data_IF_407081671834
#
_entry.id   IF_407081671834
#
_cell.length_a   1.000
_cell.length_b   1.000
_cell.length_c   1.000
_cell.angle_alpha   90.00
_cell.angle_beta   90.00
_cell.angle_gamma   90.00
#
_symmetry.space_group_name_H-M   'P 1'
#
loop_
_entity.id
_entity.type
_entity.pdbx_description
1 polymer ?
#
# COMPACT_ATOMS: atom_id res chain seq x y z
N UNK A 1 5.44 -7.32 -19.74
CA UNK A 1 6.08 -6.08 -19.28
C UNK A 1 5.50 -5.07 -18.22
N UNK A 2 3.93 -5.22 -18.03
CA UNK A 2 3.39 -4.54 -16.98
C UNK A 2 3.74 -4.65 -15.64
N UNK A 3 3.58 -6.00 -15.26
CA UNK A 3 3.43 -6.68 -13.99
C UNK A 3 4.81 -6.12 -13.04
N UNK A 4 6.02 -6.18 -13.79
CA UNK A 4 6.88 -5.92 -12.67
C UNK A 4 7.34 -4.45 -12.87
N UNK A 5 6.39 -3.38 -13.08
CA UNK A 5 6.53 -1.86 -13.09
C UNK A 5 5.68 -1.59 -11.75
N UNK A 6 4.30 -2.40 -11.58
CA UNK A 6 3.17 -2.53 -10.68
C UNK A 6 4.01 -2.62 -9.11
N UNK A 7 5.07 -3.80 -8.91
CA UNK A 7 5.46 -3.63 -8.32
C UNK A 7 6.79 -2.92 -7.37
N UNK A 8 7.52 -2.19 -8.46
CA UNK A 8 8.30 -0.75 -8.40
C UNK A 8 7.47 0.26 -8.05
N UNK A 9 6.59 0.30 -8.21
CA UNK A 9 5.65 1.60 -7.56
C UNK A 9 5.22 1.34 -6.18
N UNK A 10 4.71 -0.19 -6.05
CA UNK A 10 4.25 -0.62 -4.87
C UNK A 10 5.39 -0.33 -3.61
N UNK A 11 6.21 -0.66 -3.98
CA UNK A 11 7.07 -0.53 -3.13
C UNK A 11 7.79 0.88 -2.88
N UNK A 12 7.51 1.51 -3.98
CA UNK A 12 8.40 3.11 -3.73
C UNK A 12 7.17 3.45 -2.70
N UNK A 13 5.69 3.31 -3.20
CA UNK A 13 4.93 3.97 -2.25
C UNK A 13 5.07 3.62 -1.42
N UNK A 14 5.05 2.69 -0.36
CA UNK A 14 4.83 2.10 0.87
C UNK A 14 6.48 2.58 1.33
N UNK A 15 7.69 1.97 0.58
CA UNK A 15 8.42 3.02 1.13
C UNK A 15 8.42 4.43 1.75
N UNK A 16 7.93 5.21 1.01
CA UNK A 16 7.58 6.74 0.97
C UNK A 16 7.47 6.67 2.64
N UNK A 17 6.29 5.59 3.04
CA UNK A 17 5.45 5.98 4.67
C UNK A 17 6.66 5.27 5.47
N UNK A 18 7.38 4.01 5.04
CA UNK A 18 8.50 3.96 6.28
C UNK A 18 9.76 4.74 6.03
N UNK A 19 9.98 5.77 5.50
CA UNK A 19 10.74 7.21 5.55
C UNK A 19 9.47 8.16 6.09
N UNK A 20 8.24 7.98 6.53
CA UNK A 20 8.19 9.08 6.88
C UNK A 20 7.65 10.27 5.75
N UNK A 21 8.05 10.09 5.04
CA UNK A 21 7.34 10.62 3.44
C UNK A 21 6.31 11.34 3.68
N UNK A 22 5.56 12.67 2.88
CA UNK A 22 4.55 12.87 2.66
C UNK A 22 3.99 12.72 1.75
N UNK A 23 3.39 11.30 1.10
CA UNK A 23 2.49 11.09 0.30
C UNK A 23 1.23 11.71 0.05
N UNK A 24 1.98 11.95 -1.32
CA UNK A 24 0.44 12.88 -2.20
C UNK A 24 -1.02 11.94 -2.55
N UNK A 25 -2.19 12.54 -2.10
CA UNK A 25 -2.94 11.17 -2.40
C UNK A 25 -3.21 11.19 -3.85
N UNK A 26 -2.82 11.96 -4.69
CA UNK A 26 -3.08 11.64 -6.10
C UNK A 26 -1.96 10.68 -6.91
N UNK A 27 -0.91 10.09 -6.21
CA UNK A 27 -0.09 8.78 -6.02
C UNK A 27 -1.08 7.51 -5.94
N UNK A 28 -1.37 7.89 -4.85
CA UNK A 28 -2.83 6.61 -4.00
C UNK A 28 -3.87 6.40 -5.50
N UNK A 29 -4.48 7.25 -5.81
CA UNK A 29 -5.66 7.29 -7.06
C UNK A 29 -5.11 6.74 -8.23
N UNK A 30 -3.84 7.23 -8.74
CA UNK A 30 -2.98 6.50 -10.07
C UNK A 30 -2.67 5.05 -9.90
N UNK A 31 -1.99 4.78 -8.32
CA UNK A 31 -1.94 3.14 -8.58
C UNK A 31 -3.76 2.31 -8.50
N UNK A 32 -4.11 3.11 -7.72
CA UNK A 32 -5.65 2.14 -7.72
C UNK A 32 -6.43 2.20 -8.91
N UNK A 33 -6.34 3.16 -9.56
CA UNK A 33 -6.85 3.09 -11.23
C UNK A 33 -5.73 2.25 -12.23
N UNK A 34 -4.64 2.23 -11.68
CA UNK A 34 -3.84 1.76 -12.61
C UNK A 34 -4.23 0.19 -12.37
N UNK A 35 -4.27 -0.17 -10.93
CA UNK A 35 -4.50 -2.04 -10.66
C UNK A 35 -5.83 -2.46 -11.10
N UNK A 36 -6.80 -1.43 -11.14
CA UNK A 36 -8.60 -1.76 -11.77
C UNK A 36 -8.70 -1.51 -13.39
N UNK A 37 -7.36 -1.41 -14.04
CA UNK A 37 -7.14 -1.15 -15.38
C UNK A 37 -6.28 -2.42 -16.06
N UNK A 38 -5.46 -2.90 -15.11
CA UNK A 38 -5.08 -4.45 -15.34
C UNK A 38 -5.86 -5.68 -14.94
N UNK A 39 -6.73 -5.43 -14.04
CA UNK A 39 -7.65 -6.44 -13.49
C UNK A 39 -8.70 -6.77 -15.01
N UNK A 40 -9.44 -5.24 -15.26
CA UNK A 40 -10.49 -5.28 -16.55
C UNK A 40 -10.03 -5.44 -17.88
N UNK A 41 -8.30 -5.43 -18.16
CA UNK A 41 -7.78 -5.69 -19.18
C UNK A 41 -7.21 -7.28 -18.80
N UNK A 42 -7.86 -8.01 -18.82
CA UNK A 42 -7.37 -9.44 -17.75
C UNK A 42 -6.02 -9.67 -17.84
N UNK A 43 -5.22 -8.53 -17.84
CA UNK A 43 -3.78 -8.79 -17.87
C UNK A 43 -2.70 -8.92 -16.36
N UNK A 44 -3.86 -9.09 -15.52
CA UNK A 44 -3.36 -9.96 -13.99
C UNK A 44 -5.10 -10.64 -13.33
N UNK A 45 -5.27 -11.08 -12.17
CA UNK A 45 -6.08 -11.50 -11.56
C UNK A 45 -6.21 -10.67 -10.24
N UNK A 46 -7.53 -10.17 -9.83
CA UNK A 46 -7.14 -9.40 -8.69
C UNK A 46 -6.51 -9.99 -7.31
N UNK A 47 -6.45 -10.72 -7.36
CA UNK A 47 -6.24 -11.43 -5.78
C UNK A 47 -4.11 -11.82 -6.77
N UNK A 48 -3.67 -11.78 -7.33
CA UNK A 48 -2.53 -11.49 -7.68
C UNK A 48 -2.08 -10.15 -7.44
N UNK A 49 -2.97 -9.10 -7.59
CA UNK A 49 -2.73 -8.18 -6.90
C UNK A 49 -2.63 -7.65 -5.67
N UNK A 50 -3.88 -8.16 -5.14
CA UNK A 50 -3.50 -8.17 -3.35
C UNK A 50 -2.76 -8.85 -3.11
N UNK A 51 -2.38 -9.77 -3.54
CA UNK A 51 -1.43 -10.39 -2.79
C UNK A 51 0.00 -9.52 -2.78
N UNK A 52 0.05 -8.90 -4.26
CA UNK A 52 1.56 -8.13 -4.60
C UNK A 52 1.43 -6.67 -3.35
N UNK A 53 0.36 -6.17 -3.39
CA UNK A 53 0.33 -5.01 -2.38
C UNK A 53 0.66 -6.11 -1.08
N UNK A 54 -0.24 -6.88 -0.56
CA UNK A 54 0.42 -6.98 0.69
C UNK A 54 1.81 -7.57 1.19
N UNK A 55 2.18 -7.86 0.19
CA UNK A 55 3.69 -8.77 -0.19
C UNK A 55 4.73 -7.20 0.24
N UNK A 56 4.30 -6.10 -0.78
CA UNK A 56 5.05 -4.85 -0.94
C UNK A 56 4.89 -4.06 0.51
N UNK A 57 3.77 -3.89 1.35
CA UNK A 57 3.41 -3.08 2.16
C UNK A 57 4.00 -3.92 3.67
N UNK A 58 4.26 -5.36 3.93
CA UNK A 58 4.59 -5.94 5.03
C UNK A 58 6.24 -5.98 4.91
N UNK A 59 6.76 -6.22 3.91
CA UNK A 59 7.93 -5.82 3.33
C UNK A 59 8.48 -4.10 3.97
N UNK A 60 7.65 -2.95 4.06
CA UNK A 60 8.17 -1.54 4.27
C UNK A 60 7.67 -1.66 5.71
N UNK A 61 6.49 -2.01 6.17
CA UNK A 61 5.63 -1.09 6.79
C UNK A 61 5.28 -2.45 8.37
N UNK A 62 5.62 -3.40 7.67
CA UNK A 62 5.73 -4.47 8.70
C UNK A 62 3.89 -5.43 8.71
N UNK A 63 3.86 -6.85 9.27
CA UNK A 63 3.10 -7.88 8.94
C UNK A 63 1.80 -6.89 9.65
N UNK A 64 1.37 -6.47 10.70
CA UNK A 64 0.36 -5.80 11.24
C UNK A 64 -0.18 -4.54 10.63
N UNK A 65 0.55 -3.90 9.78
CA UNK A 65 0.13 -2.96 8.29
C UNK A 65 -0.41 -3.73 7.14
N UNK A 66 0.33 -4.49 6.44
CA UNK A 66 -0.31 -5.77 5.69
C UNK A 66 -1.56 -5.98 5.69
N UNK A 67 -2.10 -6.92 7.35
CA UNK A 67 -3.28 -7.44 7.78
C UNK A 67 -4.28 -6.75 7.24
N UNK A 68 -4.44 -6.04 6.56
CA UNK A 68 -5.96 -5.09 6.19
C UNK A 68 -5.67 -5.53 4.60
N UNK A 69 -4.70 -6.11 3.72
CA UNK A 69 -4.76 -6.55 2.35
C UNK A 69 -5.02 -8.10 2.15
N UNK A 70 -5.90 -8.65 2.69
CA UNK A 70 -6.80 -10.07 2.52
C UNK A 70 -7.28 -10.16 1.00
N UNK A 71 -7.61 -11.48 0.90
CA UNK A 71 -7.84 -12.18 -0.51
C UNK A 71 -9.49 -11.72 -0.98
N UNK A 72 -10.00 -11.20 -0.04
CA UNK A 72 -11.76 -10.78 -0.33
C UNK A 72 -11.47 -9.13 -0.46
N UNK A 73 -10.38 -8.21 0.19
CA UNK A 73 -10.52 -7.10 0.34
C UNK A 73 -10.75 -6.30 -1.41
N UNK A 74 -11.03 -4.47 -0.96
CA UNK A 74 -11.10 -3.78 -2.32
C UNK A 74 -10.01 -3.81 -2.61
N UNK A 75 -9.36 -3.70 -4.17
CA UNK A 75 -8.52 -2.80 -4.87
C UNK A 75 -8.31 -1.98 -4.18
N UNK A 76 -7.79 -1.51 -2.78
CA UNK A 76 -7.79 0.04 -2.24
C UNK A 76 -6.46 -0.12 -1.55
N UNK A 77 -5.75 1.24 -1.74
CA UNK A 77 -4.53 1.21 -0.82
C UNK A 77 -4.69 2.21 0.28
N UNK A 78 -4.22 2.03 1.43
CA UNK A 78 -3.89 3.01 2.24
C UNK A 78 -3.17 3.87 2.74
N UNK A 79 -3.54 4.49 3.51
CA UNK A 79 -1.93 5.87 3.95
C UNK A 79 -1.85 5.51 5.67
N UNK A 80 -0.22 5.08 5.47
CA UNK A 80 -0.20 4.78 6.15
C UNK A 80 0.74 5.75 7.13
N UNK A 81 -0.03 6.35 8.39
CA UNK A 81 0.84 7.53 9.10
C UNK A 81 1.64 6.42 10.03
N UNK A 82 2.92 6.74 10.34
CA UNK A 82 3.35 6.49 11.90
C UNK A 82 2.35 6.98 12.83
N UNK A 83 1.99 6.36 13.83
CA UNK A 83 1.44 7.11 15.06
C UNK A 83 2.32 7.95 16.01
N UNK A 84 2.03 8.90 15.95
CA UNK A 84 2.94 10.39 16.74
C UNK A 84 3.06 9.31 18.34
N UNK A 85 3.92 9.42 19.02
CA UNK A 85 4.66 8.94 19.94
C UNK A 85 4.04 9.93 20.57
N UNK A 86 2.55 9.69 21.79
CA UNK A 86 1.95 10.06 22.40
C UNK A 86 2.68 10.32 23.76
N UNK A 87 3.36 11.05 24.60
CA UNK A 87 3.80 11.40 25.44
C UNK A 87 2.74 12.00 26.72
N UNK A 88 3.16 10.85 27.51
CA UNK A 88 1.98 10.95 28.77
C UNK A 88 2.08 12.25 29.28
N UNK A 89 1.35 12.95 29.65
CA UNK A 89 1.61 14.04 30.06
C UNK A 89 1.04 13.72 32.08
N UNK A 90 2.42 13.64 32.46
CA UNK A 90 2.55 13.44 33.82
C UNK A 90 1.64 14.97 34.15
N UNK A 91 0.33 14.22 35.03
CA UNK A 91 -0.99 15.03 35.76
C UNK A 91 -0.17 14.95 37.26
N UNK A 92 0.86 16.20 37.33
CA UNK A 92 1.69 16.75 39.12
C UNK A 92 -0.07 16.61 39.79
#
# INVERSE_FOLDING_TARGET
>A
MAFGNLKSLLNEYFGAFARGDDVAPARRYFLEGYMTALVEMEHCAASDILQLIADSCESHLGKEAASVYQSDSPLMLHSHMRRAPVYPTSSS
#
